data_IF_879073229119
#
_entry.id   IF_879073229119
#
_cell.length_a   1.000
_cell.length_b   1.000
_cell.length_c   1.000
_cell.angle_alpha   90.00
_cell.angle_beta   90.00
_cell.angle_gamma   90.00
#
_symmetry.space_group_name_H-M   'P 1'
#
loop_
_entity.id
_entity.type
_entity.pdbx_description
1 polymer ?
#
# COMPACT_ATOMS: atom_id res chain seq x y z
N UNK A 1 25.01 2.60 21.18
CA UNK A 1 24.30 3.79 21.08
C UNK A 1 23.52 3.49 19.47
N UNK A 2 24.93 3.71 18.23
CA UNK A 2 24.28 3.59 16.97
C UNK A 2 23.30 2.46 16.73
N UNK A 3 24.07 1.27 17.12
CA UNK A 3 23.56 0.04 16.93
C UNK A 3 21.75 0.02 17.08
N UNK A 4 21.82 0.61 17.99
CA UNK A 4 20.20 0.34 18.61
C UNK A 4 19.52 1.60 17.86
N UNK A 5 19.38 2.61 17.28
CA UNK A 5 19.31 3.85 16.08
C UNK A 5 19.17 2.98 14.95
N UNK A 6 19.78 2.10 14.47
CA UNK A 6 19.68 1.17 13.54
C UNK A 6 19.06 0.13 13.30
N UNK A 7 18.80 -0.25 14.33
CA UNK A 7 17.61 -1.39 14.71
C UNK A 7 16.38 -0.79 15.07
N UNK A 8 16.08 0.81 15.52
CA UNK A 8 14.81 0.67 15.97
C UNK A 8 13.94 1.28 14.55
N UNK A 9 15.08 2.19 13.48
CA UNK A 9 14.58 2.84 11.74
C UNK A 9 14.33 1.10 11.03
N UNK A 10 14.55 0.51 11.35
CA UNK A 10 14.72 -1.05 10.18
C UNK A 10 13.47 -1.51 11.01
N UNK A 11 13.10 -1.31 11.89
CA UNK A 11 12.25 -1.64 13.19
C UNK A 11 10.56 -1.19 12.21
N UNK A 12 11.35 0.29 12.45
CA UNK A 12 10.33 1.31 12.30
C UNK A 12 9.91 1.02 10.72
N UNK A 13 10.55 1.10 9.66
CA UNK A 13 10.52 0.58 8.15
C UNK A 13 9.31 -0.25 8.32
N UNK A 14 9.71 -1.65 8.52
CA UNK A 14 9.31 -3.25 8.64
C UNK A 14 8.20 -2.92 9.12
N UNK A 15 7.40 -1.91 10.38
CA UNK A 15 6.25 -1.56 10.74
C UNK A 15 5.19 -0.99 9.67
N UNK A 16 6.26 0.03 8.89
CA UNK A 16 5.59 0.68 8.07
C UNK A 16 5.34 0.37 6.75
N UNK A 17 5.88 -0.73 6.27
CA UNK A 17 5.70 -1.73 4.97
C UNK A 17 4.40 -2.84 5.13
N UNK A 18 4.34 -3.28 6.50
CA UNK A 18 3.41 -4.06 7.20
C UNK A 18 2.10 -3.27 6.87
N UNK A 19 2.45 -2.29 7.45
CA UNK A 19 0.90 -1.19 7.73
C UNK A 19 0.09 -0.94 5.95
N UNK A 20 1.57 -0.25 5.18
CA UNK A 20 1.07 0.31 3.95
C UNK A 20 0.33 -0.94 2.93
N UNK A 21 1.05 -2.40 3.48
CA UNK A 21 0.49 -3.56 2.93
C UNK A 21 -1.37 -3.72 3.19
N UNK A 22 -1.22 -3.63 4.64
CA UNK A 22 -2.81 -3.78 5.24
C UNK A 22 -3.64 -2.74 4.67
N UNK A 23 -3.29 -1.70 4.67
CA UNK A 23 -3.75 -0.23 4.25
C UNK A 23 -4.09 -0.46 2.51
N UNK A 24 -3.42 -1.02 2.13
CA UNK A 24 -3.69 -1.19 0.34
C UNK A 24 -4.84 -2.24 0.07
N UNK A 25 -4.41 -3.55 0.73
CA UNK A 25 -5.54 -4.56 1.11
C UNK A 25 -7.00 -4.04 1.53
N UNK A 26 -7.00 -3.03 2.38
CA UNK A 26 -8.33 -2.56 2.90
C UNK A 26 -8.82 -1.54 2.24
N UNK A 27 -7.91 -0.92 1.43
CA UNK A 27 -8.48 0.31 0.15
C UNK A 27 -9.29 -0.42 -1.01
N UNK A 28 -8.43 -1.76 -1.53
CA UNK A 28 -8.92 -2.63 -2.29
C UNK A 28 -10.22 -3.49 -2.04
N UNK A 29 -10.10 -3.78 -0.95
CA UNK A 29 -11.50 -4.65 -0.45
C UNK A 29 -12.79 -2.98 0.34
N UNK A 30 -12.49 -2.00 0.03
CA UNK A 30 -13.36 -0.73 0.14
C UNK A 30 -13.88 -0.84 -1.30
N UNK A 31 -13.24 -0.70 -2.03
CA UNK A 31 -13.50 -0.25 -2.91
C UNK A 31 -14.41 -1.49 -4.09
N UNK A 32 -14.22 -2.69 -4.24
CA UNK A 32 -14.82 -3.58 -4.02
C UNK A 32 -16.18 -3.69 -3.39
N UNK A 33 -16.32 -3.13 -2.24
CA UNK A 33 -17.61 -3.29 -1.33
C UNK A 33 -18.52 -2.09 -1.83
N UNK A 34 -18.18 -0.61 -2.45
CA UNK A 34 -18.45 0.44 -2.59
C UNK A 34 -19.02 0.19 -4.38
N UNK A 35 -18.20 -0.86 -5.41
CA UNK A 35 -18.82 -0.96 -6.25
C UNK A 35 -19.59 -1.94 -6.78
N UNK A 36 -20.45 -1.95 -7.47
CA UNK A 36 -22.03 -2.94 -7.22
C UNK A 36 -21.24 -4.19 -8.75
N UNK A 37 -20.11 -4.36 -8.81
CA UNK A 37 -19.60 -5.66 -9.76
C UNK A 37 -18.35 -5.89 -8.74
N UNK A 38 -17.96 -7.24 -9.48
CA UNK A 38 -16.38 -7.87 -8.84
C UNK A 38 -15.58 -7.04 -9.61
N UNK A 39 -14.86 -5.91 -8.65
CA UNK A 39 -13.58 -5.83 -9.04
C UNK A 39 -12.59 -6.89 -9.59
N UNK A 40 -12.15 -8.01 -9.08
CA UNK A 40 -11.28 -9.09 -8.96
C UNK A 40 -11.90 -9.78 -10.48
N UNK A 41 -13.41 -10.11 -10.82
CA UNK A 41 -13.40 -10.75 -12.29
C UNK A 41 -13.57 -9.56 -13.52
N UNK A 42 -13.60 -8.22 -12.99
CA UNK A 42 -13.61 -7.04 -14.31
C UNK A 42 -12.02 -6.82 -14.45
N UNK A 43 -10.90 -7.17 -13.16
CA UNK A 43 -9.62 -7.00 -13.50
C UNK A 43 -9.37 -8.30 -14.48
N UNK A 44 -9.97 -9.17 -14.08
CA UNK A 44 -9.11 -10.77 -14.49
C UNK A 44 -10.05 -10.69 -16.40
N UNK A 45 -11.17 -9.91 -16.66
CA UNK A 45 -11.66 -10.15 -17.93
C UNK A 45 -11.21 -8.70 -19.02
N UNK A 46 -10.09 -7.95 -18.14
CA UNK A 46 -8.92 -7.14 -18.67
C UNK A 46 -9.76 -5.67 -18.95
N UNK A 47 -10.82 -5.19 -18.02
CA UNK A 47 -11.35 -3.78 -17.77
C UNK A 47 -10.44 -3.06 -17.45
N UNK A 48 -9.88 -2.24 -17.90
CA UNK A 48 -8.79 -1.21 -18.34
C UNK A 48 -9.25 -0.34 -17.11
N UNK A 49 -10.61 -0.08 -17.20
CA UNK A 49 -10.98 1.07 -15.84
C UNK A 49 -10.56 0.75 -14.49
N UNK A 50 -10.71 -0.55 -14.00
CA UNK A 50 -10.70 -1.65 -12.79
C UNK A 50 -9.23 -1.28 -12.61
N UNK A 51 -8.12 -1.61 -13.81
CA UNK A 51 -7.24 -1.76 -13.92
C UNK A 51 -6.36 -0.44 -13.03
N UNK A 52 -6.71 0.56 -13.95
CA UNK A 52 -6.29 2.18 -13.88
C UNK A 52 -6.70 2.33 -12.12
N UNK A 53 -7.99 1.82 -11.66
CA UNK A 53 -8.42 2.15 -9.95
C UNK A 53 -7.01 1.63 -9.29
N UNK A 54 -7.05 0.34 -9.45
CA UNK A 54 -5.84 -1.08 -8.64
C UNK A 54 -4.43 -0.32 -8.88
N UNK A 55 -3.94 -0.13 -9.91
CA UNK A 55 -2.68 0.75 -10.12
C UNK A 55 -2.58 1.81 -9.56
N UNK A 56 -3.51 2.74 -9.58
CA UNK A 56 -3.67 4.18 -8.95
C UNK A 56 -3.19 3.71 -7.10
N UNK A 57 -3.83 3.12 -6.53
CA UNK A 57 -3.55 2.08 -5.29
C UNK A 57 -2.17 1.61 -4.53
N UNK A 58 -1.76 1.08 -5.60
CA UNK A 58 -0.26 0.73 -5.89
C UNK A 58 0.25 1.90 -5.60
N UNK A 59 0.70 2.76 -6.58
CA UNK A 59 1.03 4.14 -6.68
C UNK A 59 0.98 5.03 -5.08
N UNK A 60 -0.05 5.23 -4.69
CA UNK A 60 -0.48 6.05 -3.42
C UNK A 60 0.39 5.14 -2.16
N UNK A 61 0.17 3.71 -2.63
CA UNK A 61 0.96 2.70 -1.23
C UNK A 61 2.35 3.70 -1.76
N UNK A 62 3.07 3.11 -2.66
CA UNK A 62 4.28 3.61 -2.85
C UNK A 62 4.97 4.79 -2.61
N UNK A 63 3.89 5.46 -3.01
CA UNK A 63 4.24 7.40 -2.13
C UNK A 63 4.26 6.97 -0.57
N UNK A 64 3.08 6.67 0.20
CA UNK A 64 3.38 6.76 1.48
C UNK A 64 3.93 5.92 2.14
N UNK A 65 4.83 4.78 1.63
CA UNK A 65 6.01 3.94 2.14
C UNK A 65 7.08 4.84 2.09
N UNK A 66 7.63 5.79 0.67
CA UNK A 66 8.82 6.21 0.52
C UNK A 66 8.58 7.73 1.50
N UNK A 67 7.42 7.99 2.10
CA UNK A 67 7.56 8.90 2.84
C UNK A 67 7.83 8.33 4.77
N UNK A 68 7.32 6.81 4.44
CA UNK A 68 7.49 6.50 6.38
C UNK A 68 8.76 6.40 6.08
N UNK A 69 9.92 5.76 5.59
CA UNK A 69 11.24 5.56 5.18
C UNK A 69 11.88 7.02 5.53
N UNK A 70 11.52 7.82 4.38
CA UNK A 70 12.06 8.90 4.25
C UNK A 70 12.42 9.47 6.13
N UNK A 71 11.20 9.40 6.62
CA UNK A 71 10.92 10.10 8.04
C UNK A 71 11.61 9.41 8.89
N UNK A 72 11.62 8.21 8.65
CA UNK A 72 12.35 6.89 9.80
C UNK A 72 13.67 7.02 9.73
N UNK A 73 14.66 7.62 8.66
CA UNK A 73 16.00 7.90 8.46
C UNK A 73 16.94 9.59 8.85
N UNK A 74 15.47 10.63 9.62
CA UNK A 74 15.56 11.62 10.03
C UNK A 74 15.77 12.08 11.38
#
# INVERSE_FOLDING_TARGET
MELTIILLNVAYAMLGAALAIVSMAVAFRVFNRLTPFDAHDELAKGNVAVGIVVGSIFVAVGIAMGLVIGMGLN
#
